data_IF_063721361816
#
_entry.id   IF_063721361816
#
_cell.length_a   1.000
_cell.length_b   1.000
_cell.length_c   1.000
_cell.angle_alpha   90.00
_cell.angle_beta   90.00
_cell.angle_gamma   90.00
#
_symmetry.space_group_name_H-M   'P 1'
#
loop_
_entity.id
_entity.type
_entity.pdbx_description
1 polymer ?
#
# COMPACT_ATOMS: atom_id res chain seq x y z
N UNK A 1 7.63 -16.54 9.59
CA UNK A 1 8.81 -16.40 9.09
C UNK A 1 8.76 -16.93 7.67
N UNK A 2 8.49 -17.99 7.08
CA UNK A 2 8.45 -18.29 5.34
C UNK A 2 7.92 -17.37 4.46
N UNK A 3 6.43 -16.93 4.43
CA UNK A 3 5.70 -16.23 4.07
C UNK A 3 6.25 -14.86 3.64
N UNK A 4 6.54 -13.90 4.67
CA UNK A 4 7.81 -12.77 4.53
C UNK A 4 8.91 -12.94 4.10
N UNK A 5 9.64 -14.16 4.22
CA UNK A 5 10.93 -14.41 3.43
C UNK A 5 10.84 -14.17 2.00
N UNK A 6 9.66 -15.63 1.37
CA UNK A 6 9.12 -15.25 0.23
C UNK A 6 8.93 -14.27 -0.78
N UNK A 7 8.18 -13.29 0.06
CA UNK A 7 7.69 -12.21 -0.42
C UNK A 7 9.64 -11.29 -0.54
N UNK A 8 10.04 -10.63 0.53
CA UNK A 8 11.43 -10.13 0.29
C UNK A 8 12.36 -10.70 -1.17
N UNK A 9 12.32 -11.89 -1.20
CA UNK A 9 12.81 -12.67 -2.41
C UNK A 9 12.81 -12.62 -3.69
N UNK A 10 10.80 -12.33 -3.58
CA UNK A 10 10.50 -11.66 -4.64
C UNK A 10 10.58 -10.01 -5.13
N UNK A 11 11.09 -9.25 -4.10
CA UNK A 11 11.84 -8.17 -4.36
C UNK A 11 12.90 -7.84 -5.17
N UNK A 12 13.51 -6.44 -5.95
CA UNK A 12 14.52 -6.40 -6.12
C UNK A 12 15.47 -6.78 -5.44
N UNK A 13 16.96 -7.23 -5.72
CA UNK A 13 17.90 -6.79 -5.06
C UNK A 13 18.38 -5.48 -4.12
N UNK A 14 17.87 -4.66 -4.98
CA UNK A 14 18.36 -3.03 -4.00
C UNK A 14 17.33 -3.22 -2.82
N UNK A 15 15.81 -3.16 -3.38
CA UNK A 15 14.96 -3.12 -1.91
C UNK A 15 15.26 -4.38 -0.68
N UNK A 16 15.75 -5.12 -1.15
CA UNK A 16 16.04 -5.78 -0.18
C UNK A 16 17.30 -5.97 0.30
N UNK A 17 17.99 -5.02 -0.35
CA UNK A 17 19.40 -4.38 0.86
C UNK A 17 18.77 -3.97 2.13
N UNK A 18 17.55 -2.86 1.24
CA UNK A 18 17.00 -1.96 2.33
C UNK A 18 15.76 -2.59 3.40
N UNK A 19 15.80 -3.74 3.69
CA UNK A 19 15.02 -3.86 4.42
C UNK A 19 15.48 -5.02 5.14
N UNK A 20 15.05 -5.29 6.57
CA UNK A 20 15.56 -6.02 7.65
C UNK A 20 14.70 -7.50 7.36
N UNK A 21 16.00 -8.13 6.91
CA UNK A 21 15.56 -9.66 6.52
C UNK A 21 15.02 -10.53 8.01
N UNK A 22 13.87 -11.11 8.17
CA UNK A 22 14.00 -12.40 9.39
C UNK A 22 14.61 -13.09 8.86
N UNK A 23 14.97 -13.98 10.28
CA UNK A 23 15.56 -15.48 10.04
C UNK A 23 14.83 -16.28 9.53
N UNK A 24 15.31 -17.10 9.12
CA UNK A 24 15.11 -18.29 8.32
C UNK A 24 13.76 -18.91 9.53
N UNK A 25 13.21 -19.86 9.08
CA UNK A 25 12.29 -20.43 9.58
C UNK A 25 12.99 -21.80 9.94
N UNK A 26 12.92 -22.48 11.39
CA UNK A 26 13.81 -23.56 11.64
C UNK A 26 12.77 -24.81 11.02
N UNK A 27 12.82 -25.00 9.98
CA UNK A 27 12.01 -26.14 9.02
C UNK A 27 12.41 -26.51 7.45
N UNK A 28 12.96 -27.96 7.68
CA UNK A 28 13.62 -28.15 6.59
C UNK A 28 12.88 -27.73 4.88
N UNK A 29 11.87 -28.19 4.94
CA UNK A 29 10.59 -27.79 3.88
C UNK A 29 8.82 -27.56 4.25
N UNK A 30 8.20 -26.23 3.28
CA UNK A 30 7.10 -26.29 3.30
C UNK A 30 6.38 -26.17 2.19
N UNK A 31 5.57 -26.95 1.83
CA UNK A 31 5.13 -27.67 0.74
C UNK A 31 3.19 -26.70 0.67
N UNK A 32 2.99 -26.64 -0.29
CA UNK A 32 1.53 -25.81 -0.50
C UNK A 32 1.52 -24.21 -0.13
N UNK A 33 2.68 -23.81 0.66
CA UNK A 33 2.58 -22.21 0.84
C UNK A 33 1.53 -21.57 -0.44
N UNK A 34 0.54 -20.64 -0.20
CA UNK A 34 -0.31 -19.50 -0.94
C UNK A 34 0.52 -18.69 -1.25
N UNK A 35 0.16 -17.85 -2.33
CA UNK A 35 1.15 -17.02 -2.81
C UNK A 35 1.52 -15.77 -1.50
N UNK A 36 2.83 -15.41 -0.86
CA UNK A 36 3.10 -14.60 0.05
C UNK A 36 2.46 -12.97 -0.39
N UNK A 37 1.08 -12.98 -0.61
CA UNK A 37 0.88 -11.65 -0.09
C UNK A 37 1.48 -10.74 1.64
N UNK A 38 2.43 -10.43 1.05
CA UNK A 38 2.83 -9.23 2.37
C UNK A 38 1.69 -7.90 2.60
N UNK A 39 0.64 -8.43 3.28
CA UNK A 39 0.19 -6.95 3.71
C UNK A 39 0.75 -5.99 5.12
N UNK A 40 1.55 -5.50 4.55
CA UNK A 40 2.43 -4.63 5.47
C UNK A 40 1.31 -3.51 5.73
N UNK A 41 1.07 -3.62 6.87
CA UNK A 41 0.45 -2.13 7.80
C UNK A 41 1.71 -1.14 7.17
N UNK A 42 1.21 -0.16 6.92
CA UNK A 42 2.29 1.22 6.21
C UNK A 42 2.73 1.44 8.01
N UNK A 43 3.98 1.92 7.37
CA UNK A 43 4.95 2.51 8.74
C UNK A 43 3.85 3.37 9.52
N UNK A 44 3.79 3.03 10.48
CA UNK A 44 3.05 3.77 11.91
C UNK A 44 3.09 5.24 11.95
N UNK A 45 4.46 5.18 11.51
CA UNK A 45 4.45 7.04 11.47
C UNK A 45 4.31 7.73 9.86
N UNK A 46 3.31 8.49 10.22
CA UNK A 46 3.41 8.76 8.62
C UNK A 46 4.24 10.27 8.24
N UNK A 47 4.29 10.03 7.14
CA UNK A 47 5.83 11.23 6.66
C UNK A 47 4.95 12.44 6.97
N UNK A 48 5.46 14.05 7.63
CA UNK A 48 4.76 15.14 7.40
C UNK A 48 3.41 15.53 6.68
N UNK A 49 3.92 15.08 5.73
CA UNK A 49 2.58 15.52 4.28
C UNK A 49 1.52 14.22 4.58
N UNK A 50 1.61 13.49 5.38
CA UNK A 50 0.57 12.34 5.17
C UNK A 50 -0.56 12.53 5.98
N UNK A 51 -1.93 12.55 5.46
CA UNK A 51 -3.17 13.02 6.67
C UNK A 51 -3.68 11.98 6.60
N UNK A 52 -4.80 11.66 7.20
CA UNK A 52 -5.78 10.45 7.75
C UNK A 52 -6.17 10.06 6.09
N UNK A 53 -6.77 10.79 5.11
CA UNK A 53 -6.77 10.27 4.08
C UNK A 53 -6.05 9.93 3.15
N UNK A 54 -4.48 10.22 3.20
CA UNK A 54 -3.47 9.43 2.37
C UNK A 54 -2.90 7.98 3.05
N UNK A 55 -3.21 7.98 4.58
CA UNK A 55 -3.04 6.57 5.70
C UNK A 55 -4.12 5.47 5.43
N UNK A 56 -5.41 6.07 5.06
CA UNK A 56 -6.47 4.99 4.82
C UNK A 56 -6.97 4.81 3.58
N UNK A 57 -6.05 5.39 2.42
CA UNK A 57 -6.38 5.07 0.88
C UNK A 57 -8.20 5.92 0.27
N UNK A 58 -8.51 6.41 1.67
CA UNK A 58 -9.56 6.43 1.57
C UNK A 58 -9.82 7.75 0.07
N UNK A 59 -8.37 9.11 0.53
CA UNK A 59 -8.42 9.90 -0.80
C UNK A 59 -8.30 9.38 -1.85
N UNK A 60 -7.69 7.92 -2.52
CA UNK A 60 -7.83 7.40 -3.75
C UNK A 60 -9.22 7.25 -4.19
N UNK A 61 -9.76 6.92 -3.32
CA UNK A 61 -11.51 6.67 -3.83
C UNK A 61 -12.37 7.59 -3.79
N UNK A 62 -12.01 9.03 -3.11
CA UNK A 62 -12.36 10.40 -3.04
C UNK A 62 -12.41 11.00 -4.27
N UNK A 63 -10.87 11.00 -4.61
CA UNK A 63 -10.88 11.68 -5.77
C UNK A 63 -11.05 10.94 -7.41
N UNK A 64 -11.36 9.75 -7.26
CA UNK A 64 -11.77 9.20 -8.47
C UNK A 64 -13.65 9.35 -8.68
N UNK A 65 -14.04 9.50 -7.35
CA UNK A 65 -15.55 9.94 -6.96
C UNK A 65 -15.62 11.42 -7.51
N UNK A 66 -15.08 12.07 -7.17
CA UNK A 66 -14.81 13.85 -7.50
C UNK A 66 -14.91 13.54 -8.99
N UNK A 67 -13.88 13.17 -9.50
CA UNK A 67 -13.59 13.33 -10.95
C UNK A 67 -14.71 12.35 -11.98
N UNK A 68 -15.47 11.61 -11.09
CA UNK A 68 -16.19 11.53 -11.89
C UNK A 68 -17.92 11.50 -11.74
N UNK A 69 -18.38 11.90 -10.46
CA UNK A 69 -19.61 12.36 -9.98
C UNK A 69 -19.49 13.72 -9.69
N UNK A 70 -18.67 14.00 -9.40
CA UNK A 70 -19.10 16.04 -8.79
C UNK A 70 -19.31 16.47 -9.86
N UNK A 71 -20.51 17.39 -10.09
CA UNK A 71 -20.84 18.93 -10.73
C UNK A 71 -20.24 20.27 -9.97
N UNK A 72 -19.16 20.81 -10.50
CA UNK A 72 -18.49 21.62 -9.92
C UNK A 72 -18.93 22.73 -10.13
N UNK A 73 -19.79 23.65 -9.41
CA UNK A 73 -20.14 25.36 -9.59
C UNK A 73 -19.13 26.03 -9.43
N UNK A 74 -19.10 27.16 -10.42
CA UNK A 74 -17.98 28.31 -9.99
C UNK A 74 -18.47 28.98 -9.35
N UNK A 75 -17.67 29.67 -8.56
CA UNK A 75 -17.87 31.27 -7.61
C UNK A 75 -19.64 32.22 -8.16
N UNK A 76 -19.18 32.21 -9.79
CA UNK A 76 -20.51 32.83 -10.31
C UNK A 76 -21.92 32.27 -10.53
N UNK A 77 -21.86 30.76 -9.58
CA UNK A 77 -23.04 30.29 -9.98
C UNK A 77 -23.34 29.27 -11.13
N UNK A 78 -22.40 29.05 -11.84
CA UNK A 78 -22.74 28.48 -13.18
C UNK A 78 -22.32 26.98 -12.66
N UNK A 79 -22.71 25.56 -13.42
CA UNK A 79 -21.77 24.42 -13.99
C UNK A 79 -21.51 23.93 -15.09
N UNK A 80 -20.27 23.58 -15.15
CA UNK A 80 -19.45 22.70 -16.83
C UNK A 80 -20.68 22.09 -17.19
N UNK A 81 -22.19 22.02 -18.14
CA UNK A 81 -22.52 21.14 -18.94
C UNK A 81 -21.66 20.01 -19.48
#
# INVERSE_FOLDING_TARGET
>A
AEGSRRYLDALSTYTRRRMTQAPKADVDEVLYVPAALALHQRPGVPGIRSTFGTGTELLNSLRLMYSRLASHRCPNGHYLA
#
